data_IF_837372214380
#
_entry.id   IF_837372214380
#
_cell.length_a   1.000
_cell.length_b   1.000
_cell.length_c   1.000
_cell.angle_alpha   90.00
_cell.angle_beta   90.00
_cell.angle_gamma   90.00
#
_symmetry.space_group_name_H-M   'P 1'
#
loop_
_entity.id
_entity.type
_entity.pdbx_description
1 polymer ?
#
# COMPACT_ATOMS: atom_id res chain seq x y z
N UNK A 1 -10.15 11.22 -9.57
CA UNK A 1 -9.39 10.47 -9.11
C UNK A 1 -7.86 10.65 -9.36
N UNK A 2 -7.08 10.00 -8.23
CA UNK A 2 -5.49 10.41 -8.18
C UNK A 2 -5.35 9.47 -7.56
N UNK A 3 -3.87 8.53 -8.04
CA UNK A 3 -2.99 8.11 -6.69
C UNK A 3 -1.90 8.33 -6.16
N UNK A 4 -2.07 8.45 -4.58
CA UNK A 4 -1.14 8.99 -4.77
C UNK A 4 0.10 7.82 -3.93
N UNK A 5 1.05 7.63 -4.20
CA UNK A 5 2.45 7.32 -4.03
C UNK A 5 3.36 7.39 -2.76
N UNK A 6 3.86 6.64 -2.17
CA UNK A 6 4.13 6.33 -0.21
C UNK A 6 5.63 6.78 -0.77
N UNK A 7 6.67 7.02 -0.18
CA UNK A 7 7.90 7.56 0.00
C UNK A 7 8.85 6.87 -0.32
N UNK A 8 10.16 7.45 -0.94
CA UNK A 8 11.40 6.17 -0.49
C UNK A 8 12.16 6.59 0.63
N UNK A 9 11.57 7.97 1.00
CA UNK A 9 12.60 8.19 2.30
C UNK A 9 11.91 7.49 3.74
N UNK A 10 12.44 6.94 4.57
CA UNK A 10 11.98 6.14 5.63
C UNK A 10 11.76 7.31 6.84
N UNK A 11 11.37 8.88 6.26
CA UNK A 11 11.06 9.92 7.48
C UNK A 11 10.24 9.64 8.70
N UNK A 12 10.40 9.54 9.54
CA UNK A 12 9.48 9.46 10.77
C UNK A 12 9.21 10.69 11.28
N UNK A 13 7.89 10.67 11.32
CA UNK A 13 6.79 11.58 11.86
C UNK A 13 6.16 11.56 13.07
N UNK A 14 5.24 12.23 13.56
CA UNK A 14 4.47 11.95 14.76
C UNK A 14 3.48 10.90 14.21
N UNK A 15 2.83 10.74 13.24
CA UNK A 15 2.21 9.81 12.61
C UNK A 15 2.97 8.59 12.36
N UNK A 16 4.40 8.36 12.84
CA UNK A 16 4.69 7.16 12.28
C UNK A 16 6.04 7.27 11.28
N UNK A 17 6.97 6.16 10.78
CA UNK A 17 7.46 5.94 10.06
C UNK A 17 7.06 5.32 8.84
N UNK A 18 7.66 5.37 7.95
CA UNK A 18 6.80 4.37 6.66
C UNK A 18 7.87 3.51 5.76
N UNK A 19 7.99 2.29 5.61
CA UNK A 19 9.43 1.42 4.67
C UNK A 19 9.93 2.88 3.94
N UNK A 20 10.73 2.40 2.76
CA UNK A 20 10.47 2.54 1.67
C UNK A 20 10.02 2.16 0.55
N UNK A 21 9.20 2.59 -0.31
CA UNK A 21 8.07 2.58 -1.53
C UNK A 21 8.26 3.04 -2.65
N UNK A 22 7.73 2.03 -3.45
CA UNK A 22 7.58 2.00 -4.67
C UNK A 22 7.01 1.66 -5.71
N UNK A 23 5.84 2.20 -6.29
CA UNK A 23 5.22 1.60 -7.30
C UNK A 23 5.06 1.56 -8.79
N UNK A 24 5.01 0.58 -9.59
CA UNK A 24 5.52 0.11 -10.68
C UNK A 24 3.87 -0.26 -11.25
N UNK A 25 3.40 0.98 -12.35
CA UNK A 25 1.98 0.92 -13.04
C UNK A 25 2.01 0.17 -14.38
N UNK A 26 1.08 -0.31 -14.70
CA UNK A 26 0.53 -1.88 -15.66
C UNK A 26 -0.42 -0.85 -16.38
N UNK A 27 -0.21 0.13 -17.81
CA UNK A 27 -1.25 1.15 -18.30
C UNK A 27 -1.47 0.51 -19.97
N UNK A 28 -2.76 0.76 -20.60
CA UNK A 28 -2.57 0.87 -21.65
C UNK A 28 -1.80 1.85 -22.95
N UNK A 29 -1.26 1.45 -23.08
CA UNK A 29 -0.30 2.55 -23.79
C UNK A 29 -0.77 3.40 -24.78
N UNK A 30 -2.22 3.33 -25.56
CA UNK A 30 -2.74 3.90 -26.65
C UNK A 30 -4.11 4.74 -26.14
N UNK A 31 -4.08 4.37 -24.68
CA UNK A 31 -5.53 5.03 -23.91
C UNK A 31 -4.95 5.73 -22.67
N UNK A 32 -3.77 5.38 -22.12
CA UNK A 32 -3.13 5.82 -20.83
C UNK A 32 -3.72 4.59 -19.62
N UNK A 33 -5.14 4.23 -19.78
CA UNK A 33 -5.80 3.71 -18.90
C UNK A 33 -4.79 3.01 -17.82
N UNK A 34 -4.82 3.43 -16.96
CA UNK A 34 -4.36 2.23 -15.69
C UNK A 34 -5.01 1.00 -15.38
N UNK A 35 -4.47 -0.14 -15.77
CA UNK A 35 -5.01 -1.42 -15.57
C UNK A 35 -4.59 -2.43 -14.40
N UNK A 36 -3.35 -1.44 -13.65
CA UNK A 36 -3.10 -1.70 -12.27
C UNK A 36 -1.98 -1.39 -11.86
N UNK A 37 -1.53 -1.51 -10.65
CA UNK A 37 -0.32 -1.29 -9.84
C UNK A 37 0.34 -2.37 -9.21
N UNK A 38 1.49 -2.53 -9.47
CA UNK A 38 2.14 -3.78 -8.29
C UNK A 38 3.24 -2.23 -7.07
N UNK A 39 2.29 -2.68 -5.76
CA UNK A 39 3.53 -2.21 -4.79
C UNK A 39 4.57 -2.79 -4.39
N UNK A 40 5.64 -2.02 -4.59
CA UNK A 40 7.02 -2.59 -3.71
C UNK A 40 7.23 -2.05 -2.52
N UNK A 41 8.12 -2.46 -1.49
CA UNK A 41 8.34 -1.75 -0.53
C UNK A 41 10.11 -2.58 0.10
N UNK A 42 10.67 -1.94 0.60
CA UNK A 42 11.80 -2.56 1.52
C UNK A 42 11.56 -2.71 2.92
N UNK A 43 11.87 -4.02 3.46
CA UNK A 43 11.73 -3.64 4.82
C UNK A 43 13.43 -3.30 4.98
N UNK A 44 13.72 -1.91 6.11
CA UNK A 44 14.35 -1.42 5.88
C UNK A 44 15.05 -1.90 7.42
N UNK A 45 14.84 -2.77 8.21
CA UNK A 45 15.47 -3.18 9.49
C UNK A 45 15.98 -4.66 9.03
N UNK A 46 15.47 -5.59 8.03
CA UNK A 46 16.08 -6.55 7.17
C UNK A 46 17.25 -5.87 6.62
N UNK A 47 16.89 -5.11 5.48
CA UNK A 47 17.80 -4.75 4.67
C UNK A 47 19.15 -3.91 5.59
N UNK A 48 19.28 -3.22 6.75
CA UNK A 48 20.12 -2.46 7.54
C UNK A 48 20.93 -3.80 8.22
N UNK A 49 20.15 -4.76 8.34
CA UNK A 49 20.74 -5.98 9.56
C UNK A 49 21.51 -6.59 8.25
N UNK A 50 21.27 -6.94 7.29
CA UNK A 50 21.84 -7.73 5.84
C UNK A 50 22.44 -6.79 4.86
N UNK A 51 23.29 -5.85 5.38
CA UNK A 51 23.58 -4.87 4.63
C UNK A 51 23.39 -5.20 2.65
N UNK A 52 22.24 -5.37 2.57
CA UNK A 52 21.88 -5.46 1.24
C UNK A 52 20.05 -5.67 1.07
N UNK A 53 19.66 -4.64 -0.02
CA UNK A 53 18.18 -4.14 -0.38
C UNK A 53 17.43 -4.55 -1.25
N UNK A 54 17.00 -5.77 -0.68
CA UNK A 54 15.79 -6.84 -1.29
C UNK A 54 14.26 -6.42 -1.11
N UNK A 55 14.38 -5.47 -2.15
CA UNK A 55 12.78 -5.03 -3.05
C UNK A 55 12.02 -6.03 -2.96
N UNK A 56 10.58 -6.05 -2.49
CA UNK A 56 9.58 -7.50 -2.34
C UNK A 56 8.55 -6.56 -2.63
N UNK A 57 7.39 -7.45 -2.85
CA UNK A 57 5.89 -7.36 -3.11
C UNK A 57 5.14 -6.87 -2.08
N UNK A 58 4.12 -5.84 -1.91
CA UNK A 58 3.62 -5.55 -0.97
C UNK A 58 2.36 -6.44 -1.50
N UNK A 59 1.65 -5.53 -2.87
CA UNK A 59 0.38 -5.64 -3.11
C UNK A 59 0.28 -5.91 -4.33
N UNK A 60 -0.68 -5.88 -5.21
CA UNK A 60 -1.36 -5.63 -6.71
C UNK A 60 -2.38 -5.29 -6.43
N UNK A 61 -2.82 -3.74 -6.86
CA UNK A 61 -4.37 -3.35 -6.44
C UNK A 61 -5.36 -3.82 -7.08
N UNK A 62 -5.27 -4.67 -8.11
CA UNK A 62 -6.33 -5.17 -8.85
C UNK A 62 -6.98 -6.48 -7.45
N UNK A 63 -6.03 -7.33 -7.73
CA UNK A 63 -6.31 -8.37 -6.96
C UNK A 63 -6.65 -8.19 -4.90
N UNK A 64 -6.04 -7.24 -5.14
CA UNK A 64 -5.30 -7.07 -3.47
C UNK A 64 -7.14 -6.38 -2.90
N UNK A 65 -7.69 -5.73 -4.22
CA UNK A 65 -9.36 -5.01 -3.85
C UNK A 65 -10.44 -5.51 -4.43
N UNK A 66 -10.07 -6.44 -5.48
CA UNK A 66 -10.99 -7.76 -6.28
C UNK A 66 -11.56 -6.87 -7.50
N UNK A 67 -10.81 -5.63 -7.94
CA UNK A 67 -10.84 -4.78 -9.12
C UNK A 67 -10.79 -5.61 -10.52
N UNK A 68 -11.93 -5.84 -11.15
CA UNK A 68 -11.90 -6.07 -12.42
C UNK A 68 -10.97 -5.70 -13.46
N UNK A 69 -11.25 -4.22 -13.49
CA UNK A 69 -10.26 -3.32 -14.03
C UNK A 69 -10.44 -1.96 -12.80
N UNK A 70 -9.15 -0.90 -13.31
CA UNK A 70 -9.30 0.23 -12.49
C UNK A 70 -9.76 1.14 -13.23
N UNK A 71 -10.63 2.02 -12.87
CA UNK A 71 -11.59 2.74 -13.40
C UNK A 71 -11.92 4.21 -12.75
N UNK A 72 -12.27 5.22 -12.91
CA UNK A 72 -12.59 5.92 -11.88
C UNK A 72 -14.00 5.86 -10.69
N UNK A 73 -14.66 5.09 -11.37
CA UNK A 73 -16.06 4.28 -10.37
C UNK A 73 -15.65 3.57 -9.47
N UNK A 74 -14.86 2.35 -10.18
CA UNK A 74 -14.66 1.26 -8.68
C UNK A 74 -13.59 1.82 -7.85
N UNK A 75 -12.93 2.96 -8.26
CA UNK A 75 -11.91 3.40 -6.90
C UNK A 75 -13.03 4.73 -6.31
N UNK A 76 -14.12 5.01 -6.90
CA UNK A 76 -15.45 5.84 -6.05
C UNK A 76 -15.78 4.32 -5.15
N UNK A 77 -16.29 3.86 -5.79
CA UNK A 77 -17.72 2.72 -4.88
C UNK A 77 -16.37 1.87 -4.36
N UNK A 78 -15.11 1.75 -3.80
CA UNK A 78 -14.26 1.37 -3.18
C UNK A 78 -14.11 1.68 -1.82
N UNK A 79 -13.67 3.74 -2.25
CA UNK A 79 -13.91 4.78 -1.39
C UNK A 79 -15.51 5.24 -0.46
N UNK A 80 -16.37 4.69 -1.53
CA UNK A 80 -17.83 4.83 -0.65
C UNK A 80 -18.17 3.54 0.80
N UNK A 81 -17.47 2.33 -0.02
CA UNK A 81 -17.57 0.99 1.15
C UNK A 81 -16.91 1.35 2.45
N UNK A 82 -16.10 2.24 2.33
CA UNK A 82 -15.47 2.28 3.72
C UNK A 82 -16.32 2.88 4.63
N UNK A 83 -16.94 3.55 4.64
CA UNK A 83 -18.50 4.84 4.89
C UNK A 83 -19.41 4.00 5.70
N UNK A 84 -19.83 3.15 4.96
CA UNK A 84 -20.27 1.83 5.86
C UNK A 84 -20.25 1.15 6.80
N UNK A 85 -21.65 1.09 7.57
CA UNK A 85 -21.34 -0.04 9.09
C UNK A 85 -20.39 -0.85 8.89
N UNK A 86 -20.36 -1.75 7.96
CA UNK A 86 -19.21 -3.15 7.53
C UNK A 86 -18.39 -2.67 6.79
N UNK A 87 -18.32 -1.42 6.17
CA UNK A 87 -16.81 -1.08 5.76
C UNK A 87 -15.51 -1.34 6.58
N UNK A 88 -15.71 -1.56 7.96
CA UNK A 88 -14.56 -1.14 8.84
C UNK A 88 -13.24 -2.55 8.33
N UNK A 89 -13.73 -3.43 7.78
CA UNK A 89 -12.30 -4.41 7.43
C UNK A 89 -11.65 -3.26 6.43
N UNK A 90 -12.05 -3.49 5.41
CA UNK A 90 -11.57 -3.26 4.06
C UNK A 90 -11.43 -1.91 4.26
N UNK A 91 -11.65 -0.68 5.18
CA UNK A 91 -10.95 0.54 5.57
C UNK A 91 -9.57 0.27 6.09
N UNK A 92 -9.42 -0.98 7.39
CA UNK A 92 -8.47 -1.69 8.19
C UNK A 92 -7.81 -1.51 7.01
N UNK A 93 -7.91 -2.58 6.05
CA UNK A 93 -6.96 -2.74 4.82
C UNK A 93 -6.71 -2.23 4.25
N UNK A 94 -6.93 -0.66 3.79
CA UNK A 94 -6.41 -0.04 3.47
C UNK A 94 -5.67 1.27 3.85
N UNK A 95 -5.89 1.52 5.27
CA UNK A 95 -5.27 2.12 5.89
C UNK A 95 -3.62 1.26 6.52
N UNK A 96 -3.78 -0.29 6.28
CA UNK A 96 -2.38 -1.17 6.37
C UNK A 96 -1.73 -0.92 5.24
N UNK A 97 -2.59 -0.68 3.85
CA UNK A 97 -1.17 -0.51 3.05
C UNK A 97 -1.09 0.54 2.65
N UNK A 98 -1.81 1.83 3.39
CA UNK A 98 -1.04 2.80 3.19
C UNK A 98 0.45 3.07 4.24
N UNK A 99 0.48 2.55 4.77
CA UNK A 99 1.77 2.74 6.23
C UNK A 99 2.87 1.94 5.69
N UNK A 100 2.86 0.79 4.78
CA UNK A 100 4.19 0.21 4.28
C UNK A 100 4.41 -0.71 5.21
N UNK A 101 3.93 -1.63 5.74
CA UNK A 101 4.09 -2.50 7.27
C UNK A 101 4.56 -2.00 8.37
N UNK A 102 4.56 -0.44 8.32
CA UNK A 102 5.29 -0.57 9.33
C UNK A 102 4.57 -0.76 10.48
N UNK A 103 3.12 -0.66 10.50
CA UNK A 103 2.30 -1.01 11.56
C UNK A 103 2.39 -2.41 12.31
N UNK A 104 3.23 -3.45 11.84
CA UNK A 104 3.36 -4.21 12.60
C UNK A 104 4.30 -4.43 13.63
N UNK A 105 4.99 -3.75 13.95
CA UNK A 105 6.05 -3.00 15.18
C UNK A 105 5.16 -2.98 16.65
N UNK A 106 4.25 -3.17 16.34
CA UNK A 106 2.66 -3.29 17.47
C UNK A 106 2.65 -4.38 18.33
N UNK A 107 2.77 -5.61 18.08
CA UNK A 107 1.94 -6.52 18.38
C UNK A 107 3.15 -7.89 18.52
N UNK A 108 4.28 -7.65 19.00
CA UNK A 108 5.35 -8.25 19.50
C UNK A 108 6.10 -7.74 21.00
N UNK A 109 5.76 -6.70 20.96
CA UNK A 109 6.44 -6.01 22.39
C UNK A 109 5.54 -5.99 23.62
N UNK A 110 4.48 -7.28 23.69
CA UNK A 110 3.93 -7.37 25.05
C UNK A 110 4.08 -8.73 25.09
N UNK A 111 5.29 -8.48 25.89
CA UNK A 111 5.80 -9.75 26.82
C UNK A 111 7.40 -10.25 26.54
N UNK A 112 7.78 -8.95 27.09
CA UNK A 112 9.27 -9.29 27.85
C UNK A 112 9.12 -7.94 29.07
#
# INVERSE_FOLDING_TARGET
>A
WIFLAPSVTPRRTQSGSNNPALRLYKFDTDTGQVQDYVQYYLDLSTANRDHRAEWQIEYNLTSYYGFRQVSARDLHELAESFTVPDGHLLFSRYYLANSVQTSGLGLHDVNA
#
